data_IF_396442576244
#
_entry.id   IF_396442576244
#
_cell.length_a   1.000
_cell.length_b   1.000
_cell.length_c   1.000
_cell.angle_alpha   90.00
_cell.angle_beta   90.00
_cell.angle_gamma   90.00
#
_symmetry.space_group_name_H-M   'P 1'
#
loop_
_entity.id
_entity.type
_entity.pdbx_description
1 polymer ?
#
# COMPACT_ATOMS: atom_id res chain seq x y z
N UNK A 1 2.67 -4.10 7.68
CA UNK A 1 1.65 -5.02 7.67
C UNK A 1 2.53 -5.97 8.37
N UNK A 2 1.70 -6.83 9.81
CA UNK A 2 2.32 -7.96 10.43
C UNK A 2 2.98 -9.39 9.57
N UNK A 3 4.05 -9.55 9.71
CA UNK A 3 4.23 -11.23 8.93
C UNK A 3 3.74 -12.40 9.43
N UNK A 4 3.42 -11.89 10.83
CA UNK A 4 1.99 -13.47 11.14
C UNK A 4 1.13 -13.41 10.64
N UNK A 5 0.47 -12.25 10.62
CA UNK A 5 -1.03 -12.06 10.15
C UNK A 5 -1.21 -12.46 8.41
N UNK A 6 -0.17 -12.13 7.48
CA UNK A 6 0.13 -12.45 6.52
C UNK A 6 0.06 -14.68 6.35
N UNK A 7 0.70 -15.00 6.93
CA UNK A 7 1.11 -16.41 6.87
C UNK A 7 -0.16 -17.22 7.40
N UNK A 8 -1.05 -16.44 8.42
CA UNK A 8 -2.52 -16.96 9.37
C UNK A 8 -3.40 -16.83 8.24
N UNK A 9 -3.43 -15.76 6.92
CA UNK A 9 -4.43 -15.85 5.89
C UNK A 9 -4.08 -16.65 4.67
N UNK A 10 -2.55 -16.95 4.48
CA UNK A 10 -2.08 -17.78 3.15
C UNK A 10 -2.71 -19.38 3.92
N UNK A 11 -2.24 -19.58 5.25
CA UNK A 11 -2.73 -20.69 5.27
C UNK A 11 -4.12 -21.02 5.39
N UNK A 12 -5.06 -19.80 5.69
CA UNK A 12 -6.30 -20.55 5.85
C UNK A 12 -7.11 -20.20 4.09
N UNK A 13 -6.01 -20.45 2.66
CA UNK A 13 -6.45 -20.33 1.54
C UNK A 13 -6.33 -18.73 1.27
N UNK A 14 -6.48 -17.86 1.50
CA UNK A 14 -6.58 -16.32 1.49
C UNK A 14 -5.53 -16.23 0.32
N UNK A 15 -5.57 -15.44 -0.70
CA UNK A 15 -4.37 -14.93 -1.43
C UNK A 15 -4.01 -13.16 -0.92
N UNK A 16 -2.98 -13.38 -0.68
CA UNK A 16 -2.15 -11.89 0.03
C UNK A 16 -1.87 -11.74 -1.32
N UNK A 17 -1.55 -10.33 -1.40
CA UNK A 17 -1.20 -9.52 -2.73
C UNK A 17 -0.54 -7.73 -2.28
N UNK A 18 -0.51 -7.34 -2.98
CA UNK A 18 0.23 -5.49 -3.16
C UNK A 18 -1.49 -5.12 -3.83
N UNK A 19 -1.54 -3.62 -2.82
CA UNK A 19 -2.30 -2.89 -3.76
C UNK A 19 -2.01 -2.91 -4.84
N UNK A 20 -0.81 -2.76 -5.41
CA UNK A 20 -1.13 -2.48 -6.69
C UNK A 20 -1.74 -4.15 -7.80
N UNK A 21 -1.38 -5.39 -7.10
CA UNK A 21 -2.52 -6.44 -7.85
C UNK A 21 -3.76 -6.14 -7.36
N UNK A 22 -4.29 -5.80 -6.39
CA UNK A 22 -5.70 -5.80 -6.26
C UNK A 22 -6.19 -4.74 -6.96
N UNK A 23 -5.40 -3.68 -6.90
CA UNK A 23 -6.37 -2.23 -7.86
C UNK A 23 -6.00 -2.59 -9.17
N UNK A 24 -5.15 -3.89 -9.60
CA UNK A 24 -4.93 -4.10 -11.20
C UNK A 24 -4.00 -3.15 -12.09
N UNK A 25 -2.87 -2.05 -10.94
CA UNK A 25 -2.18 -0.86 -11.42
C UNK A 25 -1.30 -1.20 -12.16
N UNK A 26 -1.38 -0.15 -13.15
CA UNK A 26 0.00 -0.45 -14.37
C UNK A 26 1.06 0.15 -13.72
N UNK A 27 2.32 0.11 -13.78
CA UNK A 27 3.42 0.84 -13.37
C UNK A 27 3.60 2.04 -13.35
N UNK A 28 3.02 2.54 -14.33
CA UNK A 28 2.59 3.85 -14.36
C UNK A 28 1.75 4.57 -13.36
N UNK A 29 0.80 3.53 -13.05
CA UNK A 29 -0.49 4.73 -12.35
C UNK A 29 0.05 4.19 -11.04
N UNK A 30 0.41 3.36 -10.28
CA UNK A 30 1.57 3.01 -9.39
C UNK A 30 2.25 4.18 -9.17
N UNK A 31 3.37 4.48 -10.13
CA UNK A 31 4.21 5.62 -9.36
C UNK A 31 3.76 6.89 -8.94
N UNK A 32 2.09 7.26 -9.72
CA UNK A 32 1.00 8.46 -9.57
C UNK A 32 0.75 8.15 -8.34
N UNK A 33 0.32 6.98 -7.72
CA UNK A 33 -0.31 7.03 -6.85
C UNK A 33 1.32 6.99 -5.56
N UNK A 34 1.83 6.49 -5.59
CA UNK A 34 3.17 6.52 -4.78
C UNK A 34 3.61 8.64 -4.51
N UNK A 35 3.82 9.39 -5.92
CA UNK A 35 4.10 10.49 -5.94
C UNK A 35 2.94 11.28 -5.14
N UNK A 36 1.73 10.81 -5.24
CA UNK A 36 0.23 11.77 -4.56
C UNK A 36 0.54 11.83 -3.07
N UNK A 37 0.65 10.16 -2.95
CA UNK A 37 0.95 9.97 -0.92
C UNK A 37 2.09 10.41 -0.55
N UNK A 38 3.04 10.51 -1.07
CA UNK A 38 4.30 11.63 -0.74
C UNK A 38 4.11 13.00 0.03
N UNK A 39 3.08 13.65 -1.15
CA UNK A 39 3.20 14.91 -1.43
C UNK A 39 1.82 14.94 -0.07
N UNK A 40 0.66 14.74 -0.14
CA UNK A 40 0.19 14.17 1.19
C UNK A 40 0.87 14.19 2.12
N UNK A 41 1.55 13.32 2.78
CA UNK A 41 2.97 13.01 3.81
C UNK A 41 3.52 14.02 4.17
N UNK A 42 4.18 14.79 2.94
CA UNK A 42 4.43 15.84 3.70
C UNK A 42 3.92 17.35 3.74
N UNK A 43 2.64 17.15 3.12
CA UNK A 43 2.00 18.50 3.72
C UNK A 43 1.18 17.92 5.84
N UNK A 44 1.15 17.04 6.06
CA UNK A 44 0.26 16.54 7.19
C UNK A 44 1.74 16.87 8.17
N UNK A 45 3.18 16.34 7.91
CA UNK A 45 4.20 16.71 8.81
C UNK A 45 4.13 18.20 9.30
N UNK A 46 3.54 19.03 7.95
CA UNK A 46 3.82 20.16 8.52
C UNK A 46 2.43 20.79 9.46
N UNK A 47 1.56 20.59 9.43
CA UNK A 47 0.35 20.98 10.28
C UNK A 47 0.58 19.91 11.71
N UNK A 48 1.66 19.45 12.52
CA UNK A 48 1.39 19.27 13.86
C UNK A 48 2.96 19.99 14.48
N UNK A 49 3.29 21.11 13.85
CA UNK A 49 4.03 21.98 14.57
C UNK A 49 3.20 23.25 14.73
#
# INVERSE_FOLDING_TARGET
>A
MEKSKQERLEAKGWKVGTVAEFLELTPKEAALVEVKLAVIRSHKTNKKS
#
